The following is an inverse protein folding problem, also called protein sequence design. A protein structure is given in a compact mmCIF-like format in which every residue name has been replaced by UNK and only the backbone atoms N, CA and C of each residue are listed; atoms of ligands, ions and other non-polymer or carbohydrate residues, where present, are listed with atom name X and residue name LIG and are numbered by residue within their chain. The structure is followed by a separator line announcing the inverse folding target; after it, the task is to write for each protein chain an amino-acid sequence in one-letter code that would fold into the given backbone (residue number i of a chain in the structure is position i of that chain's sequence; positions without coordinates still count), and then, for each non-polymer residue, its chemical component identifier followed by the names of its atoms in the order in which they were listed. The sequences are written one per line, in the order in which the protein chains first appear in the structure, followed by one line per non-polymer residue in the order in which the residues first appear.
data_IF_170074770185
#
_entry.id   IF_170074770185
#
_cell.length_a   1.000
_cell.length_b   1.000
_cell.length_c   1.000
_cell.angle_alpha   90.00
_cell.angle_beta   90.00
_cell.angle_gamma   90.00
#
_symmetry.space_group_name_H-M   'P 1'
#
loop_
_entity.id
_entity.type
_entity.pdbx_description
1 polymer ?
#
# COMPACT_ATOMS: atom_id res chain seq x y z
N UNK A 1 25.37 -10.23 -17.10
CA UNK A 1 24.22 -9.78 -16.58
C UNK A 1 23.39 -8.43 -17.09
N UNK A 2 22.20 -8.78 -17.16
CA UNK A 2 21.72 -7.31 -17.68
C UNK A 2 20.51 -6.61 -16.67
N UNK A 3 20.90 -5.56 -16.33
CA UNK A 3 20.28 -4.43 -15.30
C UNK A 3 20.28 -4.51 -13.71
N UNK A 4 21.09 -3.78 -13.27
CA UNK A 4 20.98 -3.68 -11.57
C UNK A 4 20.04 -2.44 -11.32
N UNK A 5 19.52 -2.50 -9.86
CA UNK A 5 18.38 -1.32 -9.49
C UNK A 5 19.02 -0.14 -9.78
N UNK A 6 20.60 0.01 -9.67
CA UNK A 6 21.72 0.56 -9.89
C UNK A 6 21.67 1.51 -11.13
N UNK A 7 21.93 0.52 -12.45
CA UNK A 7 21.40 0.78 -13.67
C UNK A 7 20.32 1.23 -13.85
N UNK A 8 18.92 0.90 -13.16
CA UNK A 8 17.58 1.86 -13.87
C UNK A 8 17.77 3.27 -13.29
N UNK A 9 18.39 3.52 -11.74
CA UNK A 9 18.12 4.35 -11.30
C UNK A 9 19.01 5.80 -12.11
N UNK A 10 20.54 5.26 -12.43
CA UNK A 10 21.42 6.09 -13.01
C UNK A 10 21.04 6.42 -14.90
N UNK A 11 19.77 5.77 -15.39
CA UNK A 11 19.30 5.81 -16.96
C UNK A 11 19.41 7.17 -17.15
N UNK A 12 20.04 7.93 -18.38
CA UNK A 12 19.44 9.12 -18.85
C UNK A 12 18.88 8.91 -20.63
N UNK A 13 17.67 9.03 -20.33
CA UNK A 13 16.67 9.06 -22.13
C UNK A 13 17.44 10.59 -22.53
N UNK A 14 17.37 10.52 -23.70
CA UNK A 14 17.86 11.83 -24.55
C UNK A 14 16.45 12.79 -25.06
N UNK A 15 16.65 13.58 -25.19
CA UNK A 15 15.12 14.63 -25.61
C UNK A 15 14.93 14.14 -27.07
N UNK A 16 13.83 14.25 -27.46
CA UNK A 16 13.48 13.66 -28.59
C UNK A 16 13.76 14.63 -29.84
N UNK A 17 14.55 14.24 -31.09
CA UNK A 17 14.44 15.11 -32.09
C UNK A 17 13.24 15.83 -32.61
N UNK A 18 13.60 17.69 -32.36
CA UNK A 18 12.80 19.03 -33.19
C UNK A 18 11.90 18.59 -33.66
N UNK A 19 10.48 18.15 -32.70
CA UNK A 19 9.17 18.34 -34.14
C UNK A 19 8.68 16.99 -33.74
N UNK A 20 9.32 16.02 -32.48
CA UNK A 20 9.15 15.07 -32.36
C UNK A 20 7.95 14.85 -31.20
N UNK A 21 6.97 14.20 -30.55
CA UNK A 21 6.64 13.96 -29.45
C UNK A 21 7.09 12.93 -29.05
N UNK A 22 7.95 13.09 -27.20
CA UNK A 22 8.38 12.14 -26.78
C UNK A 22 7.42 12.06 -25.38
N UNK A 23 7.82 10.49 -24.51
CA UNK A 23 6.93 10.06 -23.54
C UNK A 23 7.33 11.72 -22.33
N UNK A 24 6.35 11.37 -21.22
CA UNK A 24 5.88 12.65 -20.38
C UNK A 24 7.33 11.85 -19.19
N UNK A 25 8.42 13.13 -19.24
CA UNK A 25 9.51 12.84 -18.02
C UNK A 25 9.17 12.28 -16.38
N UNK A 26 7.67 13.22 -16.06
CA UNK A 26 7.11 12.49 -15.17
C UNK A 26 6.53 11.33 -15.06
N UNK A 27 6.02 11.04 -15.95
CA UNK A 27 5.49 9.46 -15.79
C UNK A 27 6.34 8.90 -16.33
N UNK A 28 7.67 8.70 -17.02
CA UNK A 28 8.77 7.76 -16.99
C UNK A 28 9.12 7.72 -15.70
N UNK A 29 9.70 8.93 -14.83
CA UNK A 29 10.54 8.39 -13.69
C UNK A 29 9.21 7.95 -13.00
N UNK A 30 8.38 8.27 -12.82
CA UNK A 30 7.51 7.62 -11.53
C UNK A 30 7.24 5.55 -11.91
N UNK A 31 7.43 5.58 -13.51
CA UNK A 31 7.39 4.25 -14.15
C UNK A 31 8.46 3.35 -13.17
N UNK A 32 10.18 3.94 -13.26
CA UNK A 32 11.36 3.85 -13.36
C UNK A 32 11.64 3.44 -11.88
N UNK A 33 10.98 4.40 -11.12
CA UNK A 33 10.82 4.06 -9.14
C UNK A 33 10.28 2.68 -9.23
N UNK A 34 9.38 2.71 -9.94
CA UNK A 34 8.18 0.91 -9.52
C UNK A 34 9.21 -0.13 -10.02
N UNK A 35 9.98 0.14 -11.25
CA UNK A 35 10.53 -0.64 -11.64
C UNK A 35 11.74 -0.95 -11.11
N UNK A 36 12.52 -0.11 -9.85
CA UNK A 36 13.61 -0.41 -9.47
C UNK A 36 13.31 -0.83 -8.46
N UNK A 37 11.85 -0.51 -7.62
CA UNK A 37 11.62 -0.96 -6.42
C UNK A 37 11.32 -2.69 -6.82
N UNK A 38 10.95 -2.86 -7.49
CA UNK A 38 10.44 -4.34 -7.66
C UNK A 38 11.52 -5.25 -8.50
N UNK A 39 12.54 -4.90 -8.72
CA UNK A 39 13.64 -5.39 -9.37
C UNK A 39 14.30 -5.74 -7.74
N UNK A 40 14.59 -4.87 -7.22
CA UNK A 40 14.98 -4.97 -5.69
C UNK A 40 14.80 -6.02 -5.12
N UNK A 41 13.19 -5.38 -5.42
CA UNK A 41 12.03 -7.07 -4.42
C UNK A 41 12.58 -8.56 -4.72
N UNK A 42 12.70 -8.66 -6.16
CA UNK A 42 13.17 -9.75 -6.78
C UNK A 42 14.47 -10.34 -6.67
N UNK A 43 15.59 -9.32 -6.67
CA UNK A 43 17.06 -9.90 -6.03
C UNK A 43 16.90 -10.37 -4.81
N UNK A 44 16.26 -9.98 -3.63
CA UNK A 44 15.85 -10.14 -2.54
C UNK A 44 15.85 -11.30 -2.10
N UNK A 45 13.95 -11.28 -2.97
CA UNK A 45 13.23 -12.75 -3.01
C UNK A 45 14.06 -13.87 -3.50
N UNK A 46 15.39 -13.83 -5.02
CA UNK A 46 15.94 -14.63 -5.50
C UNK A 46 17.12 -15.23 -4.45
N UNK A 47 17.69 -13.89 -3.55
CA UNK A 47 18.80 -14.37 -2.67
C UNK A 47 18.08 -15.15 -1.40
N UNK A 48 17.01 -14.94 -1.02
CA UNK A 48 16.26 -15.72 0.02
C UNK A 48 16.13 -17.00 -0.39
N UNK A 49 15.05 -16.99 -1.42
CA UNK A 49 14.99 -18.47 -2.17
C UNK A 49 16.21 -19.23 -2.82
N UNK A 50 17.31 -18.51 -2.75
CA UNK A 50 18.80 -19.07 -2.94
C UNK A 50 19.26 -19.33 -1.49
N UNK A 51 19.26 -19.18 -0.76
CA UNK A 51 19.43 -19.18 0.80
C UNK A 51 18.82 -20.40 1.43
N UNK A 52 17.28 -20.51 0.80
CA UNK A 52 16.39 -21.76 1.57
C UNK A 52 16.71 -22.91 0.92
N UNK A 53 16.68 -23.22 -0.59
CA UNK A 53 17.51 -23.82 -1.52
C UNK A 53 18.74 -24.77 -1.10
N UNK A 54 19.95 -23.64 -0.50
CA UNK A 54 20.74 -23.84 0.08
C UNK A 54 20.91 -24.97 1.54
N UNK A 55 19.89 -24.33 2.63
CA UNK A 55 19.96 -24.75 3.88
C UNK A 55 18.81 -26.30 3.65
N UNK A 56 17.79 -26.46 2.85
CA UNK A 56 17.33 -27.36 2.42
C UNK A 56 18.31 -28.46 2.12
N UNK A 57 19.36 -28.35 1.17
CA UNK A 57 20.25 -29.13 0.42
C UNK A 57 21.36 -29.67 1.64
N UNK A 58 21.84 -28.81 2.33
CA UNK A 58 21.96 -28.55 3.69
C UNK A 58 21.52 -29.79 4.79
N UNK A 59 20.09 -29.74 4.74
CA UNK A 59 19.29 -30.22 5.90
C UNK A 59 19.18 -31.73 5.03
N UNK A 60 19.14 -31.55 4.09
CA UNK A 60 19.13 -32.68 3.07
C UNK A 60 20.45 -33.85 3.42
N UNK A 61 21.85 -33.27 3.30
CA UNK A 61 22.77 -33.43 3.34
C UNK A 61 22.76 -33.90 4.54
N UNK A 62 22.22 -33.56 5.83
CA UNK A 62 22.86 -33.44 7.16
C UNK A 62 21.30 -34.74 7.60
N UNK A 63 20.17 -34.81 7.16
CA UNK A 63 19.20 -35.65 7.03
C UNK A 63 19.19 -36.81 6.16
N UNK A 64 19.86 -36.89 5.06
CA UNK A 64 20.81 -37.42 4.11
C UNK A 64 22.05 -38.68 4.76
N UNK A 65 21.76 -38.78 5.94
CA UNK A 65 23.05 -39.51 6.51
C UNK A 65 21.83 -41.39 6.78
N UNK A 66 21.23 -41.84 5.48
CA UNK A 66 20.76 -42.75 5.19
C UNK A 66 20.72 -42.96 3.49
N UNK A 67 21.61 -42.41 2.76
CA UNK A 67 21.72 -42.51 0.94
C UNK A 67 23.08 -42.48 0.60
N UNK A 68 24.02 -42.81 1.00
CA UNK A 68 25.49 -43.40 0.51
C UNK A 68 25.38 -42.85 -1.22
N UNK A 69 25.82 -41.95 -1.76
CA UNK A 69 26.12 -42.45 -3.32
C UNK A 69 27.38 -43.12 -2.89
N UNK A 70 27.22 -44.47 -3.01
CA UNK A 70 28.40 -45.33 -2.75
C UNK A 70 29.45 -45.25 -4.43
N UNK A 71 30.27 -44.94 -4.12
CA UNK A 71 31.39 -44.47 -4.85
C UNK A 71 32.17 -45.94 -5.08
N UNK A 72 31.89 -46.33 -6.66
CA UNK A 72 32.47 -47.87 -6.90
C UNK A 72 33.86 -47.47 -7.21
N UNK A 73 34.48 -48.11 -5.84
CA UNK A 73 36.17 -48.45 -5.91
C UNK A 73 35.97 -49.88 -5.88
N UNK A 74 37.07 -50.66 -6.93
CA UNK A 74 36.62 -52.20 -7.22
C UNK A 74 37.32 -53.06 -5.65
N UNK A 75 35.38 -53.56 -5.39
CA UNK A 75 35.96 -54.76 -4.51
C UNK A 75 36.82 -55.59 -5.12
N UNK A 76 37.54 -56.44 -4.79
CA UNK A 76 38.31 -57.41 -5.76
C UNK A 76 37.34 -58.68 -5.55
N UNK A 77 37.50 -59.37 -7.14
CA UNK A 77 36.61 -60.56 -7.16
C UNK A 77 37.57 -61.68 -6.37
N UNK A 78 36.64 -62.03 -5.28
CA UNK A 78 37.09 -63.55 -4.56
C UNK A 78 36.70 -64.82 -5.89
N UNK A 79 37.68 -65.03 -6.12
CA UNK A 79 37.75 -66.20 -7.37
C UNK A 79 36.92 -66.85 -6.57
N UNK A 80 35.70 -67.01 -7.94
CA UNK A 80 35.02 -68.20 -7.28
C UNK A 80 35.62 -69.98 -8.03
N UNK A 81 35.97 -70.44 -6.73
CA UNK A 81 36.93 -71.89 -7.55
C UNK A 81 35.89 -72.83 -7.61
N UNK A 82 36.11 -72.92 -8.61
CA UNK A 82 35.74 -74.17 -9.69
C UNK A 82 36.41 -75.14 -8.72
N UNK A 83 35.01 -75.89 -8.13
CA UNK A 83 35.16 -77.49 -7.36
C UNK A 83 35.36 -78.42 -8.75
N UNK A 84 36.71 -79.03 -8.89
CA UNK A 84 37.70 -80.11 -10.08
C UNK A 84 36.49 -81.21 -9.02
N UNK A 85 36.56 -81.72 -9.49
CA UNK A 85 35.76 -83.19 -9.65
C UNK A 85 36.37 -84.17 -9.47
N UNK A 86 36.74 -84.33 -7.75
CA UNK A 86 37.78 -85.31 -6.96
C UNK A 86 36.38 -86.68 -7.11
N UNK A 87 37.17 -87.60 -8.16
CA UNK A 87 36.37 -88.80 -8.23
C UNK A 87 36.79 -89.69 -6.94
N UNK A 88 35.44 -90.60 -7.11
CA UNK A 88 35.29 -91.42 -5.97
C UNK A 88 36.37 -92.36 -5.54
N UNK A 89 36.04 -92.92 -4.28
CA UNK A 89 36.00 -94.19 -3.35
C UNK A 89 37.59 -95.02 -3.52
N UNK A 90 37.64 -95.53 -2.13
CA UNK A 90 36.69 -96.47 -1.92
C UNK A 90 36.63 -96.36 0.05
N UNK A 91 35.50 -97.21 0.74
CA UNK A 91 35.28 -97.13 1.85
C UNK A 91 35.94 -98.18 2.40
N UNK A 92 36.87 -97.49 3.83
CA UNK A 92 37.20 -98.48 4.92
C UNK A 92 35.57 -98.50 6.17
N UNK A 93 34.94 -99.36 5.58
CA UNK A 93 33.88 -99.91 6.92
C UNK A 93 34.52 -100.26 7.85
N UNK A 94 34.14 -100.02 9.14
CA UNK A 94 33.83 -100.67 10.41
C UNK A 94 32.94 -99.71 11.52
N UNK A 95 31.46 -100.34 11.98
CA UNK A 95 31.20 -100.00 13.13
C UNK A 95 30.10 -98.71 12.94
N UNK A 96 29.15 -99.35 11.86
CA UNK A 96 28.08 -97.85 11.40
C UNK A 96 26.60 -97.61 11.64
N UNK A 97 26.31 -98.45 12.82
CA UNK A 97 25.28 -98.11 13.68
C UNK A 97 25.12 -96.89 14.42
N UNK A 98 26.15 -97.11 15.41
CA UNK A 98 26.01 -96.41 17.00
C UNK A 98 26.77 -94.73 16.39
N UNK A 99 27.84 -94.74 15.38
CA UNK A 99 27.74 -93.49 14.99
C UNK A 99 27.15 -92.82 14.20
N UNK A 100 25.70 -93.54 13.34
CA UNK A 100 25.21 -92.79 13.04
C UNK A 100 23.72 -92.39 13.56
N UNK A 101 23.75 -93.14 14.44
CA UNK A 101 22.53 -92.88 15.85
C UNK A 101 23.13 -91.31 16.34
N UNK A 102 24.66 -91.55 17.02
CA UNK A 102 25.03 -89.85 17.65
C UNK A 102 25.00 -88.72 16.44
N UNK A 103 25.42 -89.19 15.11
CA UNK A 103 25.39 -88.13 14.12
C UNK A 103 23.50 -87.43 13.86
N UNK A 104 22.54 -88.56 13.69
CA UNK A 104 21.18 -88.00 13.78
C UNK A 104 20.81 -87.63 14.82
N UNK A 105 21.15 -87.66 16.41
CA UNK A 105 21.00 -86.96 16.80
C UNK A 105 21.39 -85.72 17.59
N UNK A 106 22.64 -85.10 16.36
CA UNK A 106 23.62 -84.07 16.41
C UNK A 106 22.48 -83.45 15.17
N UNK A 107 22.27 -84.09 14.04
CA UNK A 107 21.66 -83.12 13.44
C UNK A 107 20.11 -82.42 13.67
N UNK A 108 19.38 -83.83 14.53
CA UNK A 108 18.20 -83.49 14.85
C UNK A 108 18.27 -82.06 15.83
N UNK A 109 19.43 -81.91 16.62
CA UNK A 109 19.84 -81.02 17.78
C UNK A 109 20.11 -79.67 16.62
N UNK A 110 20.44 -79.86 15.78
CA UNK A 110 21.23 -78.80 14.75
C UNK A 110 19.71 -78.28 14.23
N UNK A 111 18.73 -79.09 13.70
CA UNK A 111 17.56 -78.74 12.96
C UNK A 111 16.68 -77.73 14.51
N UNK A 112 16.41 -78.59 15.52
CA UNK A 112 15.79 -77.86 16.91
C UNK A 112 16.61 -76.64 17.18
N UNK A 113 17.48 -75.97 17.02
CA UNK A 113 18.28 -74.86 16.69
C UNK A 113 17.94 -74.22 15.37
N UNK A 114 17.67 -74.57 15.19
CA UNK A 114 17.81 -73.73 13.70
C UNK A 114 15.85 -73.04 13.46
N UNK A 115 15.12 -74.34 13.89
CA UNK A 115 13.80 -73.69 13.68
C UNK A 115 13.64 -72.40 15.25
N UNK A 116 14.41 -73.21 16.08
CA UNK A 116 14.64 -72.21 17.40
C UNK A 116 14.87 -70.96 17.18
N UNK A 117 16.12 -70.46 16.03
CA UNK A 117 16.65 -69.79 15.73
C UNK A 117 16.11 -68.79 14.65
N UNK A 118 15.13 -69.34 13.56
CA UNK A 118 14.46 -68.77 12.75
C UNK A 118 12.89 -68.39 13.16
N UNK A 119 12.40 -69.10 14.58
CA UNK A 119 11.11 -68.97 14.86
C UNK A 119 11.49 -67.02 15.77
N UNK A 120 12.85 -67.50 16.75
CA UNK A 120 13.13 -66.07 17.43
C UNK A 120 13.62 -64.50 16.24
N UNK A 121 13.92 -65.09 14.90
CA UNK A 121 14.34 -63.61 14.22
C UNK A 121 12.80 -63.53 13.56
N UNK A 122 12.13 -64.50 13.15
CA UNK A 122 10.70 -63.93 13.20
C UNK A 122 10.18 -62.84 13.83
N UNK A 123 9.77 -63.96 15.28
CA UNK A 123 10.07 -63.12 16.33
C UNK A 123 9.84 -61.42 16.29
N UNK A 124 11.31 -61.30 16.36
CA UNK A 124 11.69 -59.88 16.46
C UNK A 124 11.79 -59.06 15.19
N UNK A 125 11.47 -59.32 14.18
CA UNK A 125 11.15 -58.95 13.06
C UNK A 125 9.61 -58.76 12.89
N UNK A 126 9.13 -59.05 13.41
CA UNK A 126 7.48 -58.72 13.82
C UNK A 126 7.79 -57.87 14.53
N UNK A 127 7.98 -57.91 15.61
CA UNK A 127 8.30 -57.07 16.53
C UNK A 127 8.48 -55.24 16.75
N UNK A 128 9.43 -55.62 15.67
CA UNK A 128 10.56 -54.27 15.07
C UNK A 128 9.71 -53.61 14.04
N UNK A 129 8.60 -54.37 13.01
CA UNK A 129 7.59 -53.82 12.04
C UNK A 129 7.09 -53.13 12.63
N UNK A 130 6.18 -53.90 13.96
CA UNK A 130 4.94 -53.29 14.69
C UNK A 130 5.38 -51.85 15.60
N UNK A 131 6.90 -52.03 16.09
CA UNK A 131 7.23 -50.55 16.63
C UNK A 131 7.32 -49.82 15.93
N UNK A 132 8.04 -49.68 14.37
CA UNK A 132 8.29 -48.83 13.53
C UNK A 132 6.96 -48.58 12.72
N UNK A 133 5.86 -49.39 12.83
CA UNK A 133 4.30 -48.81 12.66
C UNK A 133 3.85 -47.45 13.54
N UNK A 134 3.60 -48.10 14.94
CA UNK A 134 3.30 -47.83 15.96
C UNK A 134 3.56 -46.26 16.12
N UNK A 135 5.20 -46.25 16.06
CA UNK A 135 5.90 -44.68 15.55
C UNK A 135 5.70 -43.76 14.22
N UNK A 136 5.34 -44.37 12.89
CA UNK A 136 4.88 -44.05 12.38
C UNK A 136 4.07 -43.06 11.93
N UNK A 137 2.78 -44.01 12.93
CA UNK A 137 1.45 -43.81 13.37
C UNK A 137 1.41 -42.48 14.13
N UNK A 138 2.22 -42.47 15.39
CA UNK A 138 2.43 -41.55 16.40
C UNK A 138 2.91 -40.16 15.28
N UNK A 139 4.37 -39.95 14.65
CA UNK A 139 4.53 -39.08 13.81
C UNK A 139 3.45 -38.47 13.10
N UNK A 140 2.82 -39.41 12.26
CA UNK A 140 1.49 -39.20 11.68
C UNK A 140 0.55 -38.04 12.20
N UNK A 141 0.25 -38.47 13.34
CA UNK A 141 -0.82 -38.07 14.31
C UNK A 141 -0.34 -36.49 15.05
N UNK A 142 0.81 -36.85 15.21
CA UNK A 142 1.57 -35.32 15.95
C UNK A 142 1.90 -34.30 14.57
N UNK A 143 2.04 -34.67 13.42
CA UNK A 143 2.39 -33.77 11.86
C UNK A 143 0.79 -33.39 11.81
N UNK A 144 -0.41 -33.82 12.01
CA UNK A 144 -1.73 -33.75 11.80
C UNK A 144 -2.24 -32.80 12.62
N UNK A 145 -1.78 -33.15 14.40
CA UNK A 145 -2.28 -32.38 15.43
C UNK A 145 -1.82 -30.90 15.03
N UNK A 146 -0.57 -30.67 14.30
CA UNK A 146 0.34 -29.57 14.65
C UNK A 146 -0.06 -28.76 13.05
N UNK A 147 -0.21 -29.64 12.14
CA UNK A 147 -0.61 -28.70 10.96
C UNK A 147 -2.04 -28.27 10.95
N UNK A 148 -3.27 -28.84 11.93
CA UNK A 148 -4.38 -28.17 12.37
C UNK A 148 -4.37 -26.96 13.13
N UNK A 149 -3.37 -27.57 14.27
CA UNK A 149 -3.15 -26.24 15.19
C UNK A 149 -3.23 -24.77 14.13
N UNK A 150 -1.49 -25.04 13.47
CA UNK A 150 -0.88 -23.81 12.63
C UNK A 150 -2.32 -22.88 11.71
N UNK A 151 -2.70 -24.63 11.31
CA UNK A 151 -4.00 -23.37 10.23
C UNK A 151 -5.22 -22.81 10.76
N UNK A 152 -5.80 -23.33 12.55
CA UNK A 152 -6.07 -22.87 12.79
C UNK A 152 -6.12 -21.24 13.40
N UNK A 153 -4.96 -21.38 14.21
CA UNK A 153 -4.01 -19.90 14.30
C UNK A 153 -4.16 -19.08 13.52
N UNK A 154 -3.63 -19.53 12.12
CA UNK A 154 -3.59 -18.74 10.90
C UNK A 154 -4.72 -17.67 10.45
N UNK A 155 -5.87 -18.61 10.17
CA UNK A 155 -7.20 -18.19 10.00
C UNK A 155 -7.30 -17.55 11.66
N UNK A 156 -7.50 -17.68 12.61
CA UNK A 156 -8.22 -16.72 13.73
C UNK A 156 -7.39 -15.38 13.66
N UNK A 157 -5.49 -15.16 13.25
CA UNK A 157 -4.82 -14.24 13.08
C UNK A 157 -5.66 -13.60 11.86
N UNK A 158 -5.53 -14.16 10.75
CA UNK A 158 -6.35 -13.72 9.31
C UNK A 158 -7.98 -12.90 9.56
N UNK A 159 -8.75 -13.09 10.68
CA UNK A 159 -9.73 -12.82 10.38
C UNK A 159 -9.84 -11.84 11.43
N UNK A 160 -8.66 -11.62 12.45
CA UNK A 160 -8.55 -10.61 13.39
C UNK A 160 -7.88 -9.58 12.99
N UNK A 161 -7.22 -9.66 11.58
CA UNK A 161 -6.64 -8.50 10.89
C UNK A 161 -7.69 -8.16 9.95
N UNK A 162 -8.38 -9.04 9.67
CA UNK A 162 -9.61 -8.17 8.37
C UNK A 162 -10.50 -7.54 9.60
N UNK A 163 -10.87 -7.92 10.71
CA UNK A 163 -12.09 -7.14 11.39
C UNK A 163 -11.52 -5.88 12.06
N UNK A 164 -10.16 -5.64 12.08
CA UNK A 164 -9.39 -4.20 12.64
C UNK A 164 -9.43 -3.77 11.11
N UNK A 165 -8.86 -3.81 10.33
CA UNK A 165 -8.96 -3.00 9.40
C UNK A 165 -10.07 -2.63 8.92
N UNK A 166 -11.38 -3.30 8.90
CA UNK A 166 -12.57 -3.17 8.57
C UNK A 166 -13.12 -2.12 9.52
N UNK A 167 -12.78 -2.18 10.88
CA UNK A 167 -12.75 -1.48 12.26
C UNK A 167 -12.19 -0.23 11.44
N UNK A 168 -10.94 0.08 11.46
CA UNK A 168 -10.44 0.89 11.35
C UNK A 168 -10.54 1.63 10.27
N UNK A 169 -11.09 1.28 9.25
CA UNK A 169 -11.63 1.68 7.48
C UNK A 169 -13.00 2.96 8.06
N UNK A 170 -13.88 1.83 8.58
CA UNK A 170 -15.47 2.38 8.95
C UNK A 170 -14.99 3.42 10.02
N UNK A 171 -13.83 3.39 10.81
CA UNK A 171 -13.54 4.67 12.11
C UNK A 171 -13.44 6.07 11.17
N UNK A 172 -11.96 5.90 10.03
CA UNK A 172 -12.03 6.66 9.28
C UNK A 172 -12.83 7.49 8.14
N UNK A 173 -14.13 6.80 7.68
CA UNK A 173 -14.93 7.11 6.96
C UNK A 173 -16.23 8.20 8.30
N UNK A 174 -16.48 7.63 8.72
CA UNK A 174 -17.11 8.12 9.78
C UNK A 174 -16.37 9.79 10.26
N UNK A 175 -15.26 9.75 10.63
CA UNK A 175 -14.17 10.69 11.08
C UNK A 175 -14.22 12.20 9.50
N UNK A 176 -14.14 10.98 8.50
CA UNK A 176 -14.12 11.90 6.83
C UNK A 176 -15.40 12.64 6.53
N UNK A 177 -16.69 11.87 7.25
CA UNK A 177 -17.86 12.13 6.90
C UNK A 177 -18.14 13.22 8.02
N UNK A 178 -18.04 13.35 9.36
CA UNK A 178 -18.23 14.01 10.46
C UNK A 178 -17.70 15.75 10.08
N UNK A 179 -16.01 15.54 9.40
CA UNK A 179 -15.12 16.96 8.75
C UNK A 179 -15.83 17.34 7.89
N UNK A 180 -16.14 16.56 6.47
CA UNK A 180 -17.06 17.43 5.39
C UNK A 180 -18.33 17.99 5.93
N UNK A 181 -19.40 17.61 6.65
CA UNK A 181 -20.21 17.83 7.55
C UNK A 181 -20.08 19.63 8.09
N UNK A 182 -18.69 18.81 9.18
CA UNK A 182 -18.37 20.54 9.88
C UNK A 182 -18.26 21.80 8.52
N UNK A 183 -17.49 21.18 7.66
CA UNK A 183 -17.08 22.09 6.82
C UNK A 183 -18.04 22.83 6.40
N UNK A 184 -18.71 21.60 5.81
CA UNK A 184 -20.37 22.38 5.03
C UNK A 184 -21.04 23.22 5.95
N UNK A 185 -21.13 22.73 7.12
CA UNK A 185 -22.22 23.93 8.40
C UNK A 185 -21.30 24.97 8.58
N UNK A 186 -19.68 24.84 8.61
CA UNK A 186 -19.06 26.38 8.63
C UNK A 186 -18.97 27.26 7.26
N UNK A 187 -18.92 26.66 6.37
CA UNK A 187 -19.12 27.38 4.84
C UNK A 187 -20.78 28.15 4.54
N UNK A 188 -21.65 27.27 5.08
CA UNK A 188 -23.08 27.92 5.19
C UNK A 188 -23.46 29.29 6.33
N UNK A 189 -22.46 28.84 6.97
CA UNK A 189 -23.30 29.92 8.16
C UNK A 189 -22.24 31.17 8.05
N UNK A 190 -20.84 31.08 7.35
CA UNK A 190 -20.14 32.38 6.52
C UNK A 190 -20.77 32.68 5.29
N UNK A 191 -21.10 31.78 4.73
CA UNK A 191 -22.32 32.82 3.32
C UNK A 191 -23.70 33.08 3.81
N UNK A 192 -24.21 32.57 4.86
CA UNK A 192 -25.18 33.33 5.54
C UNK A 192 -25.16 34.74 6.25
N UNK A 193 -23.85 34.51 6.95
CA UNK A 193 -23.06 35.85 7.34
C UNK A 193 -23.04 36.98 6.89
N UNK A 194 -21.76 36.10 5.22
CA UNK A 194 -21.87 37.40 4.30
C UNK A 194 -22.63 38.12 3.50
N UNK A 195 -23.77 36.88 3.38
CA UNK A 195 -25.33 37.72 2.13
C UNK A 195 -25.63 38.38 3.42
N UNK A 196 -26.49 38.40 4.59
CA UNK A 196 -26.49 39.06 5.47
C UNK A 196 -26.03 40.39 5.45
N UNK A 197 -24.59 40.37 5.82
CA UNK A 197 -23.73 41.75 5.62
C UNK A 197 -24.16 42.55 4.27
N UNK A 198 -24.30 41.86 3.20
CA UNK A 198 -24.18 42.19 1.56
C UNK A 198 -25.45 43.29 1.27
N UNK A 199 -26.57 42.50 1.79
CA UNK A 199 -28.15 42.66 1.96
C UNK A 199 -28.18 43.89 2.65
N UNK A 200 -27.66 43.60 4.27
CA UNK A 200 -27.90 45.46 4.80
C UNK A 200 -27.00 46.61 4.22
N UNK A 201 -25.96 45.96 3.58
CA UNK A 201 -25.14 47.41 2.62
C UNK A 201 -25.86 47.71 1.71
N UNK A 202 -26.68 47.23 0.88
CA UNK A 202 -27.60 47.34 0.03
C UNK A 202 -28.60 47.95 0.30
N UNK A 203 -29.45 48.00 1.42
CA UNK A 203 -30.36 48.84 2.16
C UNK A 203 -30.02 49.84 2.67
N UNK A 204 -28.83 49.75 3.11
CA UNK A 204 -28.12 51.49 3.48
C UNK A 204 -27.92 52.38 2.33
N UNK A 205 -27.42 51.67 0.92
CA UNK A 205 -27.42 52.18 -0.50
C UNK A 205 -28.13 52.69 -1.02
N UNK A 206 -29.58 51.96 -0.88
CA UNK A 206 -30.67 52.09 -1.58
C UNK A 206 -31.60 53.13 -0.98
N UNK A 207 -31.34 53.17 0.46
CA UNK A 207 -31.91 54.62 1.07
C UNK A 207 -31.17 55.50 0.90
N UNK A 208 -29.69 55.42 0.95
CA UNK A 208 -29.04 57.10 0.69
C UNK A 208 -29.50 57.23 -0.87
N UNK A 209 -29.64 56.91 -1.99
CA UNK A 209 -30.13 57.08 -3.30
C UNK A 209 -31.27 57.57 -3.33
N UNK A 210 -32.59 57.20 -2.64
CA UNK A 210 -33.54 58.17 -2.18
C UNK A 210 -33.40 59.53 -1.51
N UNK A 211 -32.42 59.35 -0.56
CA UNK A 211 -32.80 60.43 0.25
C UNK A 211 -31.50 61.65 -0.89
N UNK A 212 -30.84 61.37 -1.84
CA UNK A 212 -30.06 62.06 -2.76
C UNK A 212 -30.61 62.32 -3.76
N UNK A 213 -32.19 61.46 -3.96
CA UNK A 213 -33.03 61.84 -5.38
C UNK A 213 -33.84 62.89 -4.96
N UNK A 214 -34.62 62.84 -3.48
CA UNK A 214 -35.41 63.82 -2.55
C UNK A 214 -34.78 65.18 -3.04
N UNK A 215 -33.19 65.27 -2.34
CA UNK A 215 -32.18 66.29 -1.81
C UNK A 215 -32.29 66.85 -3.37
N UNK A 216 -32.10 66.33 -4.46
CA UNK A 216 -32.03 66.89 -5.87
C UNK A 216 -33.41 67.28 -6.51
N UNK A 217 -34.53 66.85 -6.06
CA UNK A 217 -35.62 67.47 -6.51
C UNK A 217 -35.89 68.31 -5.84
N UNK A 218 -35.71 68.57 -4.43
CA UNK A 218 -36.10 70.02 -3.48
C UNK A 218 -35.04 71.09 -4.12
N UNK A 219 -33.81 70.62 -4.05
CA UNK A 219 -32.72 71.65 -4.50
C UNK A 219 -33.01 72.13 -5.98
N UNK A 220 -33.05 71.33 -6.90
CA UNK A 220 -34.13 71.50 -8.46
C UNK A 220 -34.99 72.64 -8.47
N UNK A 221 -36.13 72.59 -7.57
CA UNK A 221 -37.16 73.45 -7.15
C UNK A 221 -36.91 74.40 -6.58
N UNK A 222 -35.61 74.61 -5.80
CA UNK A 222 -35.23 75.64 -4.52
C UNK A 222 -34.10 76.69 -5.63
N UNK A 223 -34.00 76.04 -6.33
CA UNK A 223 -33.09 76.88 -7.66
C UNK A 223 -34.18 77.72 -8.65
N UNK A 224 -35.32 77.05 -9.18
CA UNK A 224 -35.76 77.43 -9.93
C UNK A 224 -36.65 78.80 -9.31
N UNK A 225 -37.50 78.48 -8.35
CA UNK A 225 -38.17 79.55 -7.59
C UNK A 225 -36.83 80.52 -7.29
N UNK A 226 -35.97 80.74 -6.88
CA UNK A 226 -34.74 81.70 -6.48
C UNK A 226 -34.53 82.00 -8.18
N UNK A 227 -34.44 81.75 -9.14
CA UNK A 227 -34.25 82.12 -10.60
C UNK A 227 -34.81 82.95 -10.95
N UNK A 228 -36.38 82.30 -10.41
CA UNK A 228 -37.53 83.10 -11.36
C UNK A 228 -37.91 84.23 -10.61
N UNK A 229 -37.42 84.21 -8.85
CA UNK A 229 -37.89 85.25 -8.06
C UNK A 229 -36.74 86.67 -8.71
N UNK A 230 -35.68 86.04 -9.02
CA UNK A 230 -34.35 87.11 -9.04
C UNK A 230 -35.04 87.48 -10.46
N UNK A 231 -35.09 87.16 -11.78
CA UNK A 231 -36.10 87.62 -12.71
C UNK A 231 -37.52 88.52 -13.08
N UNK A 232 -38.05 88.07 -12.01
CA UNK A 232 -38.97 88.83 -11.58
C UNK A 232 -38.88 90.38 -10.57
N UNK A 233 -37.82 90.52 -9.92
CA UNK A 233 -37.04 91.81 -9.20
C UNK A 233 -36.10 92.38 -9.81
N UNK A 234 -35.72 91.43 -11.00
CA UNK A 234 -35.31 92.27 -12.25
C UNK A 234 -36.07 93.10 -13.42
N UNK A 235 -36.89 92.44 -13.79
CA UNK A 235 -38.35 92.74 -14.15
C UNK A 235 -39.00 94.30 -13.51
N UNK A 236 -39.37 94.06 -12.08
CA UNK A 236 -39.13 95.63 -11.84
C UNK A 236 -38.80 96.13 -11.50
N UNK A 237 -37.48 95.88 -11.46
CA UNK A 237 -36.55 96.90 -11.34
C UNK A 237 -36.05 97.28 -12.91
N UNK A 238 -35.81 97.03 -14.22
CA UNK A 238 -36.39 97.05 -15.11
C UNK A 238 -37.27 98.47 -15.63
N UNK A 239 -38.88 97.69 -14.72
CA UNK A 239 -40.09 98.87 -15.12
C UNK A 239 -39.73 100.09 -14.30
N UNK A 240 -38.87 100.39 -13.26
CA UNK A 240 -38.55 101.39 -12.21
C UNK A 240 -37.32 102.19 -12.96
N UNK A 241 -37.48 102.70 -14.41
CA UNK A 241 -36.83 103.47 -14.70
C UNK A 241 -37.38 104.92 -14.79
N UNK A 242 -36.85 105.93 -14.19
CA UNK A 242 -37.48 107.13 -13.98
C UNK A 242 -37.53 107.71 -15.68
N UNK A 243 -39.22 108.44 -15.43
CA UNK A 243 -39.50 109.50 -16.35
C UNK A 243 -38.88 110.40 -15.75
N UNK A 244 -37.60 110.73 -16.88
CA UNK A 244 -36.91 111.84 -16.77
C UNK A 244 -38.34 113.26 -16.60
N UNK A 245 -38.37 113.98 -15.46
CA UNK A 245 -38.94 115.37 -15.71
C UNK A 245 -37.66 116.24 -15.57
N UNK A 246 -37.09 116.63 -16.70
CA UNK A 246 -36.43 117.77 -17.07
C UNK A 246 -37.00 118.62 -17.79
N UNK A 247 -37.06 119.46 -16.75
CA UNK A 247 -37.17 121.29 -16.74
C UNK A 247 -37.10 122.02 -15.45
N UNK A 248 -36.51 122.38 -15.31
CA UNK A 248 -35.52 123.52 -15.76
C UNK A 248 -33.99 124.20 -14.92
N UNK A 249 -33.69 125.10 -15.52
CA UNK A 249 -32.46 125.80 -15.38
C UNK A 249 -32.10 126.33 -13.76
N UNK A 250 -30.74 126.45 -13.29
CA UNK A 250 -29.96 127.44 -13.00
C UNK A 250 -28.98 127.53 -12.19
N UNK A 251 -27.76 127.88 -12.42
CA UNK A 251 -26.83 127.70 -11.61
C UNK A 251 -26.27 127.53 -10.42
N UNK A 252 -25.30 127.63 -9.79
CA UNK A 252 -23.72 128.66 -10.02
C UNK A 252 -22.97 128.21 -8.89
N UNK A 253 -21.73 127.47 -9.28
CA UNK A 253 -20.10 127.77 -8.89
C UNK A 253 -19.94 126.81 -7.47
N UNK A 254 -18.64 126.94 -7.44
CA UNK A 254 -17.50 126.86 -6.57
C UNK A 254 -17.34 126.52 -5.20
N UNK A 255 -17.10 125.49 -4.88
CA UNK A 255 -15.64 125.52 -4.17
C UNK A 255 -15.05 124.35 -3.78
N UNK A 256 -13.43 124.17 -3.75
CA UNK A 256 -12.66 123.57 -3.94
C UNK A 256 -12.06 123.87 -2.62
N UNK A 257 -11.51 122.10 -2.27
CA UNK A 257 -10.64 122.11 -0.93
C UNK A 257 -10.94 120.44 -0.27
N UNK A 258 -10.48 119.39 -0.91
CA UNK A 258 -8.29 119.72 -0.74
C UNK A 258 -8.21 118.53 0.17
N UNK A 259 -7.91 117.22 1.15
CA UNK A 259 -6.37 116.97 1.39
C UNK A 259 -6.65 115.82 1.32
N UNK A 260 -5.41 115.15 1.43
CA UNK A 260 -4.43 113.38 1.60
C UNK A 260 -5.42 112.83 2.40
#
# INVERSE_FOLDING_TARGET
MPLTPADVHNVAFSKPPIGKRGYNEDEVDAFLDLVEAELTRLIEENSDLRQRIEELDQELAAGGGAAAPAAAAPTQAIPVAEPEPVKAAPAAAVSNEEQAIKAARVLSLAQDTADRLTSTAQAESEKMLADARANADQILSEARSTAETTVAEARQRADAMLADAQARSEAQLRQAQEKADALQADAERKHSEIMGTINQQRTVLEGRLEQLRTFEREYRTRLKTYLESQLEELGQRGSAAPVDSSADAGGFDQFNRGNN
#
